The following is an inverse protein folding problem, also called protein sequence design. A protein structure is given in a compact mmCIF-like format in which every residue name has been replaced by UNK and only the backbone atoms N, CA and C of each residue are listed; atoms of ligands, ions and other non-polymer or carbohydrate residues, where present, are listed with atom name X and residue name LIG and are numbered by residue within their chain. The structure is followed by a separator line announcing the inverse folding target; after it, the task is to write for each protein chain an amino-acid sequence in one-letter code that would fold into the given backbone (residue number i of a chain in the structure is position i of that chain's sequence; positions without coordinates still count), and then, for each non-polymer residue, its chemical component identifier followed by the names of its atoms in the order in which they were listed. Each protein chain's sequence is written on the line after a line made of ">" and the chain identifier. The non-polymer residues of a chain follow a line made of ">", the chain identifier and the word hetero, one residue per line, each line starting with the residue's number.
data_IF_760668819598
#
_entry.id   IF_760668819598
#
_cell.length_a   1.000
_cell.length_b   1.000
_cell.length_c   1.000
_cell.angle_alpha   90.00
_cell.angle_beta   90.00
_cell.angle_gamma   90.00
#
_symmetry.space_group_name_H-M   'P 1'
#
loop_
_entity.id
_entity.type
_entity.pdbx_description
1 polymer ?
#
# COMPACT_ATOMS: atom_id res chain seq x y z
N UNK A 1 -4.30 3.10 -39.81
CA UNK A 1 -4.15 2.27 -38.77
C UNK A 1 -4.36 3.05 -37.22
N UNK A 2 -5.59 2.02 -36.85
CA UNK A 2 -5.90 2.20 -35.24
C UNK A 2 -4.75 1.84 -34.48
N UNK A 3 -4.83 3.04 -33.19
CA UNK A 3 -4.57 3.55 -32.08
C UNK A 3 -5.24 1.83 -31.58
N UNK A 4 -4.06 1.30 -30.82
CA UNK A 4 -4.38 -0.04 -30.04
C UNK A 4 -4.47 0.97 -28.51
N UNK A 5 -5.93 0.81 -28.02
CA UNK A 5 -6.68 0.98 -26.90
C UNK A 5 -6.16 0.42 -25.54
N UNK A 6 -4.88 0.43 -24.83
CA UNK A 6 -4.59 0.27 -23.93
C UNK A 6 -5.58 -0.05 -22.87
N UNK A 7 -6.58 -1.28 -22.90
CA UNK A 7 -7.56 -0.97 -21.46
C UNK A 7 -7.38 -2.13 -20.53
N UNK A 8 -6.52 -1.53 -19.44
CA UNK A 8 -6.17 -2.60 -18.23
C UNK A 8 -4.56 -2.46 -18.64
N UNK A 9 -4.06 -2.29 -17.42
CA UNK A 9 -2.70 -1.94 -16.96
C UNK A 9 -2.38 -3.25 -15.69
N UNK A 10 -2.39 -4.48 -16.27
CA UNK A 10 -1.87 -5.23 -15.38
C UNK A 10 -0.78 -4.97 -14.49
N UNK A 11 -0.36 -5.94 -13.34
CA UNK A 11 0.92 -5.41 -12.42
C UNK A 11 1.85 -5.13 -12.30
N UNK A 12 2.06 -4.11 -13.67
CA UNK A 12 3.01 -3.18 -13.82
C UNK A 12 3.27 -1.56 -14.63
N UNK A 13 1.85 -1.60 -14.44
CA UNK A 13 1.23 -0.22 -15.44
C UNK A 13 1.92 0.67 -14.80
N UNK A 14 2.38 1.19 -13.65
CA UNK A 14 2.98 2.62 -13.46
C UNK A 14 4.31 2.54 -13.06
N UNK A 15 4.69 1.27 -12.98
CA UNK A 15 6.76 1.29 -12.97
C UNK A 15 6.73 0.99 -14.50
N UNK A 16 5.88 0.34 -15.33
CA UNK A 16 6.24 -0.06 -16.99
C UNK A 16 5.99 1.25 -17.42
N UNK A 17 4.94 2.23 -17.30
CA UNK A 17 4.91 3.20 -17.87
C UNK A 17 5.90 4.54 -17.37
N UNK A 18 6.33 4.60 -16.16
CA UNK A 18 7.23 5.34 -15.89
C UNK A 18 8.51 5.10 -16.58
N UNK A 19 8.96 3.82 -16.65
CA UNK A 19 10.01 3.00 -17.26
C UNK A 19 9.69 3.63 -18.70
N UNK A 20 8.36 3.49 -19.33
CA UNK A 20 8.34 3.29 -21.27
C UNK A 20 8.22 4.85 -21.55
N UNK A 21 7.94 5.75 -20.37
CA UNK A 21 8.44 7.38 -20.96
C UNK A 21 9.48 7.40 -20.71
N UNK A 22 10.81 7.21 -20.01
CA UNK A 22 12.01 7.34 -19.28
C UNK A 22 12.66 6.27 -21.24
N UNK A 23 11.89 5.30 -21.96
CA UNK A 23 12.60 5.09 -23.01
C UNK A 23 12.47 5.36 -24.52
N UNK A 24 11.59 5.72 -24.30
CA UNK A 24 11.09 6.42 -25.51
C UNK A 24 12.27 7.62 -26.23
N UNK A 25 13.17 7.65 -24.92
CA UNK A 25 14.43 8.70 -25.31
C UNK A 25 16.01 7.80 -25.51
N UNK A 26 15.55 6.19 -25.91
CA UNK A 26 16.59 5.54 -26.38
C UNK A 26 16.56 4.15 -27.12
N UNK A 27 16.68 3.83 -27.82
CA UNK A 27 16.38 2.88 -28.93
C UNK A 27 17.33 1.86 -28.61
N UNK A 28 17.32 0.65 -28.80
CA UNK A 28 18.17 -0.37 -28.68
C UNK A 28 18.51 -1.34 -27.37
N UNK A 29 17.78 -2.89 -28.03
CA UNK A 29 17.81 -4.02 -27.47
C UNK A 29 19.03 -5.12 -27.97
N UNK A 30 19.67 -5.70 -27.15
CA UNK A 30 20.18 -6.77 -27.86
C UNK A 30 19.92 -8.41 -26.66
N UNK A 31 19.58 -9.49 -27.34
CA UNK A 31 18.97 -10.85 -26.53
C UNK A 31 20.26 -11.40 -26.31
N UNK A 32 20.63 -11.96 -25.03
CA UNK A 32 21.74 -13.06 -24.57
C UNK A 32 20.83 -14.00 -24.15
N UNK A 33 21.22 -15.47 -24.25
CA UNK A 33 20.26 -16.52 -23.79
C UNK A 33 21.24 -17.07 -22.44
N UNK A 34 20.33 -16.94 -21.37
CA UNK A 34 21.02 -17.59 -19.92
C UNK A 34 20.48 -18.93 -19.74
N UNK A 35 21.01 -19.46 -18.83
CA UNK A 35 20.92 -20.83 -18.42
C UNK A 35 20.15 -20.88 -17.14
N UNK A 36 18.97 -21.50 -16.85
CA UNK A 36 18.43 -21.66 -16.20
C UNK A 36 18.47 -21.11 -15.11
N UNK A 37 19.74 -21.53 -14.29
CA UNK A 37 20.54 -21.29 -12.90
C UNK A 37 20.23 -19.50 -12.88
N UNK A 38 21.37 -19.10 -14.49
CA UNK A 38 21.20 -17.88 -14.41
C UNK A 38 20.26 -16.86 -14.43
N UNK A 39 19.40 -17.47 -15.16
CA UNK A 39 17.87 -16.51 -15.15
C UNK A 39 17.29 -16.55 -13.97
N UNK A 40 17.28 -17.67 -13.04
CA UNK A 40 16.57 -17.83 -11.88
C UNK A 40 17.32 -16.53 -11.25
N UNK A 41 18.70 -16.80 -10.46
CA UNK A 41 19.49 -15.86 -10.11
C UNK A 41 19.42 -14.15 -10.37
N UNK A 42 19.14 -14.51 -11.93
CA UNK A 42 18.97 -12.71 -12.29
C UNK A 42 17.42 -12.08 -12.06
N UNK A 43 17.10 -13.08 -11.96
CA UNK A 43 14.98 -12.82 -11.39
C UNK A 43 15.25 -12.33 -10.09
N UNK A 44 15.60 -13.19 -9.27
CA UNK A 44 16.21 -12.59 -7.88
C UNK A 44 16.76 -11.26 -7.65
N UNK A 45 17.80 -11.17 -8.52
CA UNK A 45 18.31 -9.78 -8.12
C UNK A 45 17.51 -8.64 -8.99
N UNK A 46 17.06 -9.19 -10.07
CA UNK A 46 15.90 -8.29 -10.56
C UNK A 46 14.90 -7.87 -9.59
N UNK A 47 14.19 -8.74 -8.69
CA UNK A 47 13.29 -8.40 -7.98
C UNK A 47 13.74 -7.92 -6.35
N UNK A 48 14.55 -7.82 -6.23
CA UNK A 48 15.36 -7.22 -5.43
C UNK A 48 15.50 -5.64 -5.91
N UNK A 49 16.07 -5.33 -6.41
CA UNK A 49 16.46 -4.47 -7.56
C UNK A 49 15.01 -3.35 -7.72
N UNK A 50 13.90 -4.11 -8.21
CA UNK A 50 12.49 -3.64 -8.69
C UNK A 50 12.21 -3.43 -7.12
N UNK A 51 12.18 -3.81 -6.09
CA UNK A 51 11.82 -3.66 -4.46
C UNK A 51 12.77 -2.19 -4.01
N UNK A 52 13.94 -2.49 -4.34
CA UNK A 52 14.31 -1.01 -4.00
C UNK A 52 14.13 -0.04 -5.07
N UNK A 53 14.03 0.20 -6.00
CA UNK A 53 13.08 1.26 -6.84
C UNK A 53 11.65 1.71 -6.50
N UNK A 54 10.90 0.78 -6.07
CA UNK A 54 9.66 0.83 -5.44
C UNK A 54 10.07 2.23 -3.86
N UNK A 55 10.67 1.54 -3.36
CA UNK A 55 11.24 1.88 -1.67
C UNK A 55 11.69 3.40 -2.26
N UNK A 56 12.71 3.84 -2.52
CA UNK A 56 13.05 4.88 -3.43
C UNK A 56 12.08 5.48 -4.04
N UNK A 57 11.32 5.35 -4.87
CA UNK A 57 10.11 6.29 -5.05
C UNK A 57 8.89 6.76 -3.66
N UNK A 58 8.67 5.70 -3.13
CA UNK A 58 7.58 5.90 -1.87
C UNK A 58 8.69 6.67 -0.72
N UNK A 59 10.14 6.81 -0.41
CA UNK A 59 10.59 7.52 0.02
C UNK A 59 10.34 9.17 -0.56
N UNK A 60 10.62 9.27 -1.64
CA UNK A 60 10.90 10.82 -2.66
C UNK A 60 9.48 11.22 -2.40
N UNK A 61 8.36 10.38 -2.50
CA UNK A 61 6.75 10.90 -2.69
C UNK A 61 6.64 11.31 -0.91
N UNK A 62 6.91 10.42 -0.20
CA UNK A 62 7.04 10.72 1.55
C UNK A 62 7.50 12.17 1.78
N UNK A 63 8.94 12.61 1.11
CA UNK A 63 9.72 13.70 1.28
C UNK A 63 8.97 14.74 0.79
N UNK A 64 8.52 15.03 -0.57
CA UNK A 64 7.59 15.37 -0.74
C UNK A 64 6.16 16.44 -0.34
N UNK A 65 5.91 15.03 0.40
CA UNK A 65 4.43 15.30 0.49
C UNK A 65 4.07 15.93 2.27
N UNK A 66 5.31 15.69 2.83
CA UNK A 66 5.72 15.90 4.21
C UNK A 66 6.28 17.47 4.01
N UNK A 67 6.75 18.10 2.99
CA UNK A 67 7.17 19.53 3.12
C UNK A 67 6.30 20.28 2.73
N UNK A 68 5.60 19.68 1.85
CA UNK A 68 4.27 20.25 1.17
C UNK A 68 2.89 20.55 2.13
N UNK A 69 3.23 19.36 2.89
CA UNK A 69 1.71 19.47 4.00
C UNK A 69 2.07 19.18 5.38
N UNK A 70 3.00 20.25 6.08
CA UNK A 70 3.19 20.11 7.62
C UNK A 70 2.60 19.77 8.09
N UNK A 71 2.95 19.56 9.74
CA UNK A 71 1.96 18.94 10.40
C UNK A 71 1.30 20.01 11.17
N UNK A 72 0.31 19.21 10.76
CA UNK A 72 -1.21 20.21 11.43
C UNK A 72 -2.18 18.80 12.53
N UNK A 73 -2.44 19.39 13.63
CA UNK A 73 -3.39 19.34 14.35
C UNK A 73 -4.93 18.90 14.21
N UNK A 74 -5.27 19.70 12.90
CA UNK A 74 -6.92 19.51 12.55
C UNK A 74 -6.85 18.30 12.00
N UNK A 75 -7.96 17.55 11.99
CA UNK A 75 -8.57 16.23 11.85
C UNK A 75 -9.60 17.06 10.59
N UNK A 76 -9.63 17.75 10.04
CA UNK A 76 -9.77 18.29 8.98
C UNK A 76 -8.67 18.12 7.70
N UNK A 77 -7.71 18.17 8.46
CA UNK A 77 -6.56 18.20 7.23
C UNK A 77 -6.36 17.21 6.57
N UNK A 78 -6.88 16.30 6.03
CA UNK A 78 -6.83 14.46 5.41
C UNK A 78 -5.79 14.89 4.35
N UNK A 79 -4.90 16.00 3.91
CA UNK A 79 -3.82 15.83 2.97
C UNK A 79 -2.83 15.27 4.25
N UNK A 80 -2.58 15.87 5.36
CA UNK A 80 -2.13 15.89 6.47
C UNK A 80 -1.93 14.49 6.91
N UNK A 81 -2.89 14.19 6.94
CA UNK A 81 -3.44 12.58 7.97
C UNK A 81 -2.95 11.85 6.89
N UNK A 82 -2.87 11.62 5.51
CA UNK A 82 -2.80 10.95 4.81
C UNK A 82 -0.91 11.12 4.64
N UNK A 83 -0.55 12.02 4.61
CA UNK A 83 0.94 12.05 5.12
C UNK A 83 1.11 10.91 5.79
N UNK A 84 1.18 11.32 6.82
CA UNK A 84 1.38 10.65 7.97
C UNK A 84 0.98 8.86 7.77
N UNK A 85 -0.13 8.38 7.39
CA UNK A 85 -0.38 7.30 7.62
C UNK A 85 0.82 6.80 5.97
N UNK A 86 1.57 7.94 4.97
CA UNK A 86 1.86 7.00 4.07
C UNK A 86 3.20 6.74 5.07
N UNK A 87 3.92 7.57 5.89
CA UNK A 87 4.98 8.12 6.16
C UNK A 87 5.38 6.63 7.16
N UNK A 88 3.69 6.05 7.91
CA UNK A 88 4.13 4.89 8.27
C UNK A 88 3.91 3.35 7.64
N UNK A 89 3.42 3.91 6.73
CA UNK A 89 3.34 2.44 5.45
C UNK A 89 4.54 2.85 4.68
N UNK A 90 5.92 3.35 4.47
CA UNK A 90 6.82 3.88 4.16
C UNK A 90 8.13 2.77 4.94
N UNK A 91 7.88 3.36 6.34
CA UNK A 91 8.68 2.75 7.65
C UNK A 91 8.19 1.29 7.77
N UNK A 92 7.00 0.84 7.30
CA UNK A 92 6.85 -0.61 7.61
C UNK A 92 7.69 -1.34 6.23
N UNK A 93 7.73 -0.91 5.02
CA UNK A 93 8.20 -1.34 3.91
C UNK A 93 10.19 -1.12 3.97
N UNK A 94 10.47 -0.22 4.84
CA UNK A 94 11.57 -0.41 5.00
C UNK A 94 12.15 -1.06 6.37
N UNK A 95 11.20 -1.29 6.97
CA UNK A 95 11.60 -3.07 8.30
C UNK A 95 11.35 -3.96 7.41
N UNK A 96 10.72 -4.13 6.32
CA UNK A 96 10.92 -5.77 6.00
C UNK A 96 12.19 -5.59 5.13
N UNK A 97 12.79 -4.35 4.45
CA UNK A 97 14.12 -4.26 3.91
C UNK A 97 15.52 -4.73 4.55
N UNK A 98 15.04 -4.11 6.52
CA UNK A 98 16.27 -4.67 7.58
C UNK A 98 16.11 -6.17 7.91
N UNK A 99 14.60 -6.82 7.46
CA UNK A 99 14.77 -7.90 8.15
C UNK A 99 14.91 -8.90 6.90
N UNK A 100 14.98 -8.47 5.90
CA UNK A 100 15.26 -9.20 4.49
C UNK A 100 16.86 -9.07 4.43
N UNK A 101 17.46 -8.21 4.84
CA UNK A 101 18.79 -8.21 4.81
C UNK A 101 19.89 -8.77 5.89
N UNK A 102 19.12 -8.20 7.24
CA UNK A 102 20.22 -8.51 8.45
C UNK A 102 19.36 -9.40 9.35
N UNK A 103 18.53 -10.44 9.03
CA UNK A 103 17.62 -12.24 9.78
C UNK A 103 17.60 -12.41 8.44
N UNK A 104 17.21 -13.73 8.99
CA UNK A 104 16.53 -14.73 8.49
C UNK A 104 14.93 -14.78 8.70
N UNK A 105 14.57 -13.91 9.63
CA UNK A 105 13.06 -14.14 10.08
C UNK A 105 12.01 -13.52 9.32
N UNK A 106 11.66 -15.07 8.63
CA UNK A 106 10.09 -14.82 8.10
C UNK A 106 9.29 -14.39 8.09
N UNK A 107 9.27 -14.97 9.41
CA UNK A 107 7.99 -14.33 10.61
C UNK A 107 7.74 -13.61 10.25
N UNK A 108 8.88 -12.69 11.11
CA UNK A 108 8.18 -11.47 11.39
C UNK A 108 7.79 -10.31 10.12
N UNK A 109 8.83 -11.00 9.32
CA UNK A 109 8.97 -10.12 7.87
C UNK A 109 7.38 -10.17 7.42
N UNK A 110 6.93 -11.54 7.55
CA UNK A 110 5.50 -12.15 6.75
C UNK A 110 4.29 -10.79 7.68
N UNK A 111 4.78 -10.82 9.02
CA UNK A 111 3.60 -10.47 9.65
C UNK A 111 3.38 -8.35 9.71
N UNK A 112 4.76 -8.21 9.22
CA UNK A 112 4.69 -7.08 8.89
C UNK A 112 4.33 -6.63 7.33
N UNK A 113 4.69 -7.74 5.96
CA UNK A 113 4.02 -7.75 5.00
C UNK A 113 2.27 -7.80 5.12
N UNK A 114 1.69 -8.59 6.00
CA UNK A 114 0.53 -8.34 6.35
C UNK A 114 -0.17 -7.19 6.99
N UNK A 115 0.62 -6.47 7.77
CA UNK A 115 0.33 -5.06 7.93
C UNK A 115 0.32 -4.22 7.19
N UNK A 116 1.25 -4.30 5.93
CA UNK A 116 1.24 -3.33 5.07
C UNK A 116 0.43 -3.68 4.11
N UNK A 117 -0.30 -4.72 3.83
CA UNK A 117 -1.16 -5.21 2.82
C UNK A 117 -2.65 -4.50 3.40
N UNK A 118 -3.01 -4.64 4.93
CA UNK A 118 -4.34 -3.99 5.76
C UNK A 118 -4.07 -2.50 5.34
N UNK A 119 -3.01 -2.02 5.78
CA UNK A 119 -2.81 -0.13 6.05
C UNK A 119 -3.03 0.05 4.34
N UNK A 120 -2.41 -0.58 3.49
CA UNK A 120 -2.67 -0.08 1.91
C UNK A 120 -4.28 -0.12 1.33
N UNK A 121 -4.50 -1.21 1.91
CA UNK A 121 -6.27 -1.65 1.42
C UNK A 121 -6.52 -0.42 2.01
N UNK A 122 -7.22 -0.32 3.53
CA UNK A 122 -7.29 1.06 4.41
C UNK A 122 -7.22 2.34 3.67
N UNK A 123 -5.78 2.44 3.48
CA UNK A 123 -5.67 3.82 2.53
C UNK A 123 -6.32 3.91 1.78
N UNK A 124 -6.28 3.47 0.52
CA UNK A 124 -7.05 2.92 -0.90
C UNK A 124 -7.95 2.98 -0.63
N UNK A 125 -8.89 2.50 0.16
CA UNK A 125 -10.74 2.17 0.44
C UNK A 125 -10.49 3.57 0.76
N UNK A 126 -10.00 4.44 1.59
CA UNK A 126 -10.69 5.85 1.91
C UNK A 126 -10.33 6.86 1.32
N UNK A 127 -9.10 7.01 0.66
CA UNK A 127 -8.80 8.34 -0.14
C UNK A 127 -8.77 7.81 -1.16
N UNK A 128 -8.83 6.95 -2.02
CA UNK A 128 -8.82 6.83 -3.56
C UNK A 128 -10.11 7.04 -4.07
N UNK A 129 -11.36 7.90 -3.38
CA UNK A 129 -12.68 8.15 -3.93
C UNK A 129 -12.66 9.28 -4.83
N UNK A 130 -13.62 9.13 -5.89
CA UNK A 130 -14.00 10.39 -6.43
C UNK A 130 -14.52 11.44 -6.16
N UNK A 131 -15.81 10.93 -4.83
CA UNK A 131 -16.45 11.55 -4.20
C UNK A 131 -15.61 12.58 -3.14
N UNK A 132 -14.92 13.37 -2.76
CA UNK A 132 -14.81 14.28 -2.03
C UNK A 132 -15.45 13.84 -0.44
N UNK A 133 -16.71 14.13 -0.40
CA UNK A 133 -17.48 14.32 0.86
C UNK A 133 -17.36 12.56 0.84
N UNK A 134 -17.41 11.71 0.40
CA UNK A 134 -17.61 10.29 0.40
C UNK A 134 -16.49 9.96 1.63
N UNK A 135 -14.68 10.51 0.59
CA UNK A 135 -13.95 10.55 1.08
C UNK A 135 -13.80 10.67 2.51
N UNK A 136 -14.29 12.60 2.79
CA UNK A 136 -14.10 13.05 3.80
C UNK A 136 -14.84 12.28 5.32
N UNK A 137 -16.04 11.63 5.06
CA UNK A 137 -17.08 11.38 5.97
C UNK A 137 -16.05 9.85 6.16
N UNK A 138 -15.62 9.00 5.39
CA UNK A 138 -14.98 7.96 5.83
C UNK A 138 -13.72 7.92 6.79
N UNK A 139 -13.15 9.09 6.24
CA UNK A 139 -12.15 9.40 7.25
C UNK A 139 -12.41 9.75 8.27
N UNK A 140 -13.45 10.72 8.57
CA UNK A 140 -14.04 11.03 9.86
C UNK A 140 -14.29 9.71 11.02
N UNK A 141 -15.00 8.52 10.18
CA UNK A 141 -15.26 7.31 10.85
C UNK A 141 -14.11 6.52 11.12
N UNK A 142 -13.06 6.61 10.40
CA UNK A 142 -11.95 5.98 10.33
C UNK A 142 -11.41 6.20 11.48
N UNK A 143 -11.13 8.16 11.53
CA UNK A 143 -10.26 8.52 13.08
C UNK A 143 -11.39 8.29 14.56
N UNK A 144 -12.40 8.19 14.05
CA UNK A 144 -13.34 7.85 15.06
C UNK A 144 -13.36 6.45 15.47
N UNK A 145 -12.86 5.59 14.77
CA UNK A 145 -12.48 4.23 15.06
C UNK A 145 -11.45 4.19 16.02
N UNK A 146 -10.58 4.48 15.22
CA UNK A 146 -9.37 4.81 15.70
C UNK A 146 -8.70 5.34 17.32
N UNK A 147 -9.60 6.24 17.57
CA UNK A 147 -10.05 6.94 18.90
C UNK A 147 -10.43 6.41 19.78
N UNK A 148 -11.60 5.57 19.27
CA UNK A 148 -12.36 4.70 20.50
C UNK A 148 -11.89 3.98 20.58
N UNK A 149 -11.40 2.87 19.40
CA UNK A 149 -10.46 1.86 20.42
C UNK A 149 -8.71 1.99 20.85
N UNK A 150 -8.12 2.93 20.73
CA UNK A 150 -7.50 3.73 21.38
C UNK A 150 -8.23 4.37 23.33
N UNK A 151 -8.87 4.65 23.25
CA UNK A 151 -9.90 4.96 24.31
C UNK A 151 -9.93 3.49 25.17
N UNK A 152 -10.75 2.56 25.03
CA UNK A 152 -10.67 1.24 25.65
C UNK A 152 -9.44 0.64 25.57
N UNK A 153 -8.24 0.54 25.06
CA UNK A 153 -7.15 0.43 25.28
C UNK A 153 -6.80 0.99 26.59
N UNK A 154 -6.15 2.28 26.84
CA UNK A 154 -5.97 2.91 27.42
C UNK A 154 -6.94 3.19 28.94
N UNK A 155 -8.36 2.35 28.91
CA UNK A 155 -8.88 2.20 30.13
C UNK A 155 -8.24 0.73 31.00
N UNK A 156 -8.22 -0.03 29.64
CA UNK A 156 -8.32 -1.46 30.29
C UNK A 156 -6.94 -1.72 30.68
N UNK A 157 -5.95 -0.92 30.44
CA UNK A 157 -4.24 -1.23 30.53
C UNK A 157 -3.65 -0.25 31.56
N UNK A 158 -4.29 1.13 31.66
CA UNK A 158 -3.80 1.65 33.23
C UNK A 158 -4.30 1.96 34.54
N UNK A 159 -2.91 1.55 35.56
CA UNK A 159 -3.63 1.87 36.59
C UNK A 159 -5.10 3.14 36.85
N UNK A 160 -5.64 3.08 37.62
CA UNK A 160 -5.91 4.39 38.16
C UNK A 160 -5.27 5.24 39.06
N UNK A 161 -5.17 6.70 38.12
CA UNK A 161 -4.13 7.49 37.99
C UNK A 161 -4.51 8.90 37.59
N UNK A 162 -3.86 10.09 38.22
CA UNK A 162 -4.06 11.00 37.45
C UNK A 162 -3.73 11.12 35.83
N UNK A 163 -3.42 10.41 35.06
CA UNK A 163 -2.21 10.68 33.99
C UNK A 163 -3.33 9.92 33.13
N UNK A 164 -4.13 8.58 33.33
CA UNK A 164 -5.16 8.18 32.83
C UNK A 164 -6.52 8.68 32.67
N UNK A 165 -6.99 9.96 33.80
CA UNK A 165 -8.11 10.25 33.76
C UNK A 165 -8.09 11.55 32.96
N UNK A 166 -6.65 12.72 32.98
CA UNK A 166 -6.13 12.99 31.88
C UNK A 166 -6.05 12.62 30.27
N UNK A 167 -5.88 11.33 30.16
CA UNK A 167 -5.78 10.85 28.64
C UNK A 167 -7.49 10.43 28.51
N UNK A 168 -8.24 9.73 29.24
CA UNK A 168 -9.55 9.75 29.17
C UNK A 168 -10.10 10.86 28.35
N UNK A 169 -10.16 11.82 29.51
CA UNK A 169 -10.92 12.76 29.14
C UNK A 169 -10.18 14.32 27.88
N UNK A 170 -8.94 13.61 27.37
CA UNK A 170 -8.70 13.97 26.22
C UNK A 170 -8.84 13.31 25.06
N UNK A 171 -9.53 11.92 25.15
CA UNK A 171 -10.08 10.89 24.27
C UNK A 171 -11.53 11.29 24.00
N UNK A 172 -12.19 11.78 25.09
CA UNK A 172 -13.60 11.69 24.85
C UNK A 172 -13.87 13.42 24.48
N UNK A 173 -12.75 14.07 24.33
CA UNK A 173 -12.86 15.58 23.65
C UNK A 173 -12.78 15.30 21.96
N UNK A 174 -11.51 14.60 21.92
CA UNK A 174 -11.27 14.20 20.05
C UNK A 174 -12.71 13.92 19.57
N UNK A 175 -12.84 12.27 20.39
CA UNK A 175 -14.10 11.77 19.95
C UNK A 175 -15.17 12.48 19.74
N UNK A 176 -16.02 13.66 20.72
CA UNK A 176 -16.45 14.23 20.54
C UNK A 176 -16.79 15.52 19.28
N UNK A 177 -15.05 16.01 18.96
CA UNK A 177 -14.99 16.68 18.08
C UNK A 177 -15.44 16.54 17.02
N UNK A 178 -14.64 14.67 16.36
CA UNK A 178 -15.21 14.08 15.31
C UNK A 178 -16.57 13.33 14.99
N UNK A 179 -17.32 13.15 16.30
CA UNK A 179 -19.04 13.41 15.98
C UNK A 179 -19.25 14.23 15.55
N UNK A 180 -18.81 15.89 16.05
CA UNK A 180 -19.72 17.15 15.49
C UNK A 180 -19.26 17.11 14.75
N UNK A 181 -18.35 16.77 13.57
CA UNK A 181 -17.81 17.17 12.43
C UNK A 181 -18.86 15.91 11.33
N UNK A 182 -19.04 14.88 11.97
CA UNK A 182 -20.00 13.89 11.38
C UNK A 182 -21.60 14.32 10.77
N UNK A 183 -22.27 15.17 12.20
CA UNK A 183 -23.33 15.22 12.32
C UNK A 183 -23.30 16.59 11.77
N UNK A 184 -22.33 17.40 11.23
CA UNK A 184 -22.34 19.04 10.18
C UNK A 184 -22.13 17.97 8.94
N UNK A 185 -21.11 16.79 8.49
CA UNK A 185 -21.69 16.65 7.14
C UNK A 185 -22.62 16.54 6.34
N UNK A 186 -22.68 16.12 5.30
CA UNK A 186 -23.72 16.49 4.11
C UNK A 186 -24.39 15.40 4.06
N UNK A 187 -23.41 14.23 4.14
CA UNK A 187 -24.29 12.93 4.27
C UNK A 187 -25.46 12.63 5.45
N UNK A 188 -24.64 13.43 6.77
CA UNK A 188 -25.52 13.34 8.06
C UNK A 188 -27.28 14.05 7.38
N UNK A 189 -26.86 15.11 7.14
CA UNK A 189 -28.00 15.77 6.34
C UNK A 189 -28.90 15.43 5.43
N UNK A 190 -28.33 13.94 4.50
CA UNK A 190 -29.31 13.74 3.70
C UNK A 190 -29.48 12.21 4.33
N UNK A 191 -29.24 11.29 4.57
CA UNK A 191 -29.42 10.17 5.52
C UNK A 191 -29.28 10.41 7.26
N UNK A 192 -30.45 10.77 7.65
CA UNK A 192 -30.07 11.04 9.36
C UNK A 192 -29.67 9.36 9.71
N UNK A 193 -30.27 8.09 9.59
CA UNK A 193 -30.60 7.41 9.90
C UNK A 193 -29.40 6.27 9.55
N UNK A 194 -29.26 5.94 8.71
CA UNK A 194 -27.79 5.95 8.17
C UNK A 194 -26.50 6.12 8.62
N UNK A 195 -26.69 7.60 8.48
CA UNK A 195 -25.62 8.14 9.07
C UNK A 195 -24.96 8.02 10.54
N UNK A 196 -26.47 7.77 11.45
CA UNK A 196 -26.27 7.51 12.69
C UNK A 196 -25.50 6.29 12.96
N UNK A 197 -26.45 4.93 12.35
CA UNK A 197 -25.75 3.75 12.38
C UNK A 197 -24.38 3.66 12.19
N UNK A 198 -23.69 4.63 10.90
CA UNK A 198 -22.37 4.66 10.73
C UNK A 198 -21.23 5.14 12.11
N UNK A 199 -22.06 6.01 12.36
CA UNK A 199 -21.45 6.84 13.98
C UNK A 199 -20.92 6.34 14.69
N UNK A 200 -22.13 5.29 15.07
CA UNK A 200 -22.65 4.58 16.63
C UNK A 200 -21.62 3.40 16.62
N UNK A 201 -21.23 2.68 15.05
CA UNK A 201 -20.57 1.65 15.10
C UNK A 201 -19.17 2.16 14.68
N UNK A 202 -18.72 3.30 14.20
CA UNK A 202 -17.61 3.74 13.87
C UNK A 202 -17.08 2.95 12.44
N UNK A 203 -18.46 2.72 11.58
CA UNK A 203 -18.35 1.46 10.30
C UNK A 203 -17.94 2.79 9.13
N UNK A 204 -16.35 2.77 9.33
CA UNK A 204 -15.50 3.48 8.31
C UNK A 204 -15.79 2.22 6.78
N UNK A 205 -15.70 0.88 7.37
CA UNK A 205 -15.73 -0.34 6.12
C UNK A 205 -17.40 -0.16 5.24
N UNK A 206 -18.15 1.08 5.66
CA UNK A 206 -19.42 0.81 5.14
C UNK A 206 -19.55 0.38 3.63
N UNK A 207 -20.10 -0.37 3.01
CA UNK A 207 -20.17 -0.51 1.48
C UNK A 207 -20.85 0.43 0.79
N UNK A 208 -21.51 1.17 0.87
CA UNK A 208 -22.23 2.40 0.29
C UNK A 208 -23.68 3.04 1.77
N UNK A 209 -23.98 4.00 1.26
CA UNK A 209 -25.02 4.94 2.06
C UNK A 209 -26.14 4.19 1.97
N UNK A 210 -26.77 3.29 1.14
CA UNK A 210 -27.69 2.63 0.34
C UNK A 210 -27.71 1.14 1.00
N UNK A 211 -26.10 0.96 1.23
CA UNK A 211 -26.02 -0.51 2.27
C UNK A 211 -24.96 -0.28 2.99
N UNK A 212 -25.03 -0.25 4.14
CA UNK A 212 -23.95 0.62 5.31
C UNK A 212 -23.27 -0.87 5.77
N UNK A 213 -23.86 -2.00 5.50
CA UNK A 213 -22.68 -3.13 6.23
C UNK A 213 -21.33 -3.10 5.47
N UNK A 214 -20.92 -3.50 7.16
CA UNK A 214 -19.03 -3.57 7.08
C UNK A 214 -18.69 -4.62 5.93
N UNK A 215 -17.97 -4.00 5.30
CA UNK A 215 -16.46 -5.07 4.29
C UNK A 215 -16.15 -5.98 4.96
N UNK A 216 -15.80 -6.94 5.14
CA UNK A 216 -14.61 -7.84 5.36
C UNK A 216 -13.17 -6.90 4.43
N UNK A 217 -12.06 -7.51 5.15
CA UNK A 217 -11.01 -6.97 4.38
C UNK A 217 -10.47 -7.95 3.11
N UNK A 218 -11.60 -8.83 3.05
CA UNK A 218 -11.30 -9.53 1.29
C UNK A 218 -12.46 -8.80 0.21
N UNK A 219 -13.23 -8.45 0.55
CA UNK A 219 -13.78 -7.71 0.31
C UNK A 219 -13.02 -6.15 -0.42
N UNK A 220 -12.40 -5.20 0.96
CA UNK A 220 -11.99 -4.96 0.96
C UNK A 220 -11.11 -4.89 -0.64
N UNK A 221 -10.02 -5.43 -0.87
CA UNK A 221 -9.35 -6.04 -1.49
C UNK A 221 -9.35 -6.07 -3.16
N UNK A 222 -10.94 -6.69 -3.04
CA UNK A 222 -11.57 -6.17 -4.07
C UNK A 222 -12.06 -4.74 -4.56
N UNK A 223 -12.63 -4.18 -4.08
CA UNK A 223 -12.89 -2.69 -4.20
C UNK A 223 -12.00 -1.96 -4.23
N UNK A 224 -10.75 -2.29 -3.75
CA UNK A 224 -9.28 -1.35 -3.93
C UNK A 224 -9.31 -1.50 -5.37
N UNK A 225 -9.46 -2.64 -5.98
CA UNK A 225 -8.51 -3.00 -6.77
C UNK A 225 -7.44 -4.09 -6.89
N UNK A 226 -7.42 -5.00 -6.10
CA UNK A 226 -6.49 -5.96 -5.67
C UNK A 226 -7.26 -7.05 -6.35
N UNK A 227 -7.72 -7.41 -7.65
CA UNK A 227 -8.89 -7.81 -8.25
C UNK A 227 -8.26 -9.25 -8.43
N UNK A 228 -7.30 -9.95 -7.59
CA UNK A 228 -6.34 -11.15 -8.22
C UNK A 228 -6.92 -12.05 -7.36
N UNK A 229 -7.45 -12.91 -7.43
CA UNK A 229 -8.02 -14.21 -6.49
C UNK A 229 -6.26 -14.48 -5.97
N UNK A 230 -5.89 -14.24 -6.18
CA UNK A 230 -4.08 -14.78 -5.42
C UNK A 230 -3.68 -13.47 -4.24
N UNK A 231 -4.85 -12.62 -4.29
CA UNK A 231 -4.51 -11.98 -2.96
C UNK A 231 -5.29 -12.51 -2.10
N UNK A 232 -6.45 -12.68 -2.10
CA UNK A 232 -7.57 -13.55 -0.88
C UNK A 232 -6.57 -14.54 -0.44
N UNK A 233 -5.79 -15.57 -1.16
CA UNK A 233 -5.36 -16.68 -0.53
C UNK A 233 -4.00 -15.97 -0.24
N UNK A 234 -3.35 -15.13 -0.88
CA UNK A 234 -2.20 -14.43 0.09
C UNK A 234 -2.31 -13.88 1.57
N UNK A 235 -3.62 -13.19 1.43
CA UNK A 235 -3.74 -12.83 3.15
C UNK A 235 -4.57 -14.30 3.85
N UNK A 236 -4.87 -14.87 3.13
CA UNK A 236 -4.96 -15.90 4.34
C UNK A 236 -3.58 -16.48 4.49
N UNK A 237 -2.80 -16.85 3.41
CA UNK A 237 -1.60 -17.36 3.66
C UNK A 237 -1.12 -16.95 4.75
N UNK A 238 -1.07 -15.03 4.82
CA UNK A 238 -0.17 -14.50 5.29
C UNK A 238 -0.42 -14.26 7.32
N UNK A 239 -2.04 -14.97 7.22
CA UNK A 239 -2.67 -15.04 8.35
C UNK A 239 -2.07 -15.91 9.06
N UNK A 240 -2.02 -16.90 8.54
CA UNK A 240 -0.92 -18.11 9.38
C UNK A 240 0.51 -17.68 10.29
N UNK A 241 0.87 -16.67 9.62
CA UNK A 241 2.22 -16.29 10.52
C UNK A 241 1.76 -14.96 11.37
N UNK A 242 0.66 -13.98 11.33
CA UNK A 242 0.28 -13.12 12.40
C UNK A 242 -0.25 -14.13 13.85
N UNK A 243 -0.91 -15.15 13.11
CA UNK A 243 -1.79 -15.67 14.79
C UNK A 243 -1.16 -17.15 15.42
N UNK A 244 0.53 -17.00 14.55
CA UNK A 244 1.52 -18.50 14.98
C UNK A 244 0.67 -19.37 15.19
N UNK A 245 0.05 -20.17 13.02
CA UNK A 245 -0.39 -21.05 13.00
C UNK A 245 0.21 -22.10 12.71
N UNK A 246 0.37 -23.36 11.81
CA UNK A 246 1.22 -24.59 11.71
C UNK A 246 2.01 -23.92 10.50
N UNK A 247 2.12 -22.52 9.57
CA UNK A 247 2.66 -22.32 8.83
C UNK A 247 4.11 -21.87 9.21
N UNK A 248 4.14 -20.66 10.16
CA UNK A 248 4.75 -19.93 11.14
C UNK A 248 5.88 -20.52 11.61
N UNK A 249 5.47 -22.07 12.44
CA UNK A 249 6.20 -22.88 12.93
C UNK A 249 6.97 -23.94 11.99
N UNK A 250 7.09 -23.78 10.90
CA UNK A 250 8.19 -24.42 10.10
C UNK A 250 9.24 -24.28 10.00
N UNK A 251 10.23 -25.13 10.47
CA UNK A 251 11.97 -24.78 11.01
C UNK A 251 12.49 -24.60 9.57
N UNK A 252 13.24 -23.35 9.63
CA UNK A 252 14.20 -22.79 8.34
C UNK A 252 13.39 -21.98 7.99
N UNK A 253 14.40 -20.78 7.92
CA UNK A 253 14.17 -19.64 6.87
C UNK A 253 15.61 -19.96 6.28
N UNK A 254 15.56 -19.62 4.66
CA UNK A 254 16.38 -19.51 4.27
C UNK A 254 16.18 -18.43 3.26
N UNK A 255 17.91 -18.10 2.76
CA UNK A 255 17.40 -16.95 1.94
C UNK A 255 16.24 -16.98 0.79
N UNK A 256 16.17 -17.98 0.36
CA UNK A 256 15.42 -17.55 -0.79
C UNK A 256 14.01 -17.63 -0.52
N UNK A 257 13.72 -17.80 0.75
CA UNK A 257 12.41 -17.37 1.34
C UNK A 257 12.46 -15.78 1.88
N UNK A 258 13.41 -15.41 2.10
CA UNK A 258 13.46 -14.15 2.48
C UNK A 258 13.22 -13.08 1.00
N UNK A 259 14.06 -13.69 -0.05
CA UNK A 259 13.87 -12.68 -1.47
C UNK A 259 12.69 -12.91 -1.79
N UNK A 260 11.75 -13.98 -1.62
CA UNK A 260 10.14 -14.47 -2.27
C UNK A 260 9.39 -13.10 -1.02
N UNK A 261 9.45 -13.01 -0.05
CA UNK A 261 8.82 -11.61 0.57
C UNK A 261 9.46 -10.82 0.25
N UNK A 262 10.59 -10.22 -0.87
CA UNK A 262 10.84 -8.69 -1.16
C UNK A 262 9.73 -9.14 -2.44
N UNK A 263 9.61 -10.38 -3.05
CA UNK A 263 8.93 -10.17 -4.47
C UNK A 263 7.29 -9.84 -4.35
N UNK A 264 6.67 -10.72 -2.73
CA UNK A 264 5.63 -10.55 -2.39
C UNK A 264 5.12 -8.77 -2.36
N UNK A 265 6.31 -8.25 -1.59
CA UNK A 265 6.23 -6.91 -1.34
C UNK A 265 5.80 -5.79 -2.72
N UNK A 266 6.45 -6.20 -4.08
CA UNK A 266 6.35 -5.53 -5.59
C UNK A 266 4.91 -4.74 -5.73
N UNK A 267 3.88 -5.76 -5.94
CA UNK A 267 2.41 -5.51 -6.08
C UNK A 267 1.85 -4.57 -5.07
N UNK A 268 2.23 -5.04 -3.72
CA UNK A 268 1.75 -4.06 -2.86
C UNK A 268 2.03 -2.59 -2.67
N UNK A 269 3.20 -2.64 -3.14
CA UNK A 269 4.32 -1.32 -3.19
C UNK A 269 3.69 -0.40 -4.76
N UNK A 270 3.20 -1.31 -6.05
CA UNK A 270 2.86 -0.29 -7.19
C UNK A 270 1.07 0.01 -6.68
N UNK A 271 0.38 -1.02 -5.62
CA UNK A 271 -0.68 -0.48 -5.81
C UNK A 271 -0.61 0.84 -5.00
N UNK A 272 0.27 0.75 -3.43
CA UNK A 272 0.29 2.01 -2.63
C UNK A 272 0.61 3.22 -3.34
N UNK A 273 1.71 3.21 -5.20
CA UNK A 273 1.95 4.38 -5.64
C UNK A 273 0.90 4.64 -6.09
N UNK A 274 0.07 3.77 -6.65
CA UNK A 274 -1.05 4.15 -7.72
C UNK A 274 -2.02 5.06 -6.81
N UNK A 275 -2.29 4.47 -5.42
CA UNK A 275 -3.10 4.95 -4.52
C UNK A 275 -2.75 6.54 -3.97
N UNK A 276 -1.39 6.64 -3.85
CA UNK A 276 -1.02 7.98 -3.68
C UNK A 276 -1.59 9.03 -4.43
N UNK A 277 -0.63 8.69 -5.51
CA UNK A 277 -1.00 9.66 -6.98
C UNK A 277 -2.60 9.59 -7.43
N UNK A 278 -3.20 8.86 -6.86
CA UNK A 278 -4.61 9.20 -6.82
C UNK A 278 -5.34 9.76 -6.04
N UNK A 279 -5.09 10.01 -4.87
CA UNK A 279 -5.43 10.48 -3.65
C UNK A 279 -5.16 12.00 -3.57
N UNK A 280 -3.72 12.03 -4.30
CA UNK A 280 -3.02 13.73 -4.38
C UNK A 280 -3.55 14.38 -5.49
N UNK A 281 -3.64 13.69 -6.05
CA UNK A 281 -3.50 13.91 -7.72
C UNK A 281 -2.60 15.18 -8.23
N UNK A 282 -1.34 15.00 -8.15
CA UNK A 282 -0.54 15.88 -7.80
C UNK A 282 0.30 15.53 -8.68
N UNK A 283 0.57 16.28 -9.64
CA UNK A 283 2.07 16.33 -10.61
C UNK A 283 3.43 16.33 -10.22
N UNK A 284 3.23 17.21 -9.11
CA UNK A 284 4.82 18.16 -8.23
C UNK A 284 5.33 16.68 -7.62
N UNK A 285 4.50 15.18 -6.85
CA UNK A 285 5.30 14.52 -6.98
C UNK A 285 5.93 13.79 -7.73
N UNK A 286 5.54 13.29 -8.62
CA UNK A 286 6.53 12.80 -10.20
C UNK A 286 7.86 13.65 -10.65
N UNK A 287 7.47 14.92 -10.85
CA UNK A 287 8.84 15.52 -10.87
C UNK A 287 9.41 15.70 -9.70
N UNK A 288 9.52 16.10 -8.77
CA UNK A 288 10.13 15.87 -7.41
C UNK A 288 10.76 14.81 -7.71
N UNK A 289 10.08 13.36 -8.05
CA UNK A 289 11.06 11.85 -7.92
C UNK A 289 11.86 11.99 -8.95
N UNK A 290 11.46 12.51 -9.95
CA UNK A 290 12.03 12.91 -11.60
C UNK A 290 13.58 13.66 -10.95
N UNK A 291 13.12 14.83 -10.52
CA UNK A 291 14.27 15.72 -10.36
C UNK A 291 15.39 15.17 -8.92
N UNK A 292 14.72 13.86 -8.28
CA UNK A 292 15.21 13.98 -6.87
C UNK A 292 17.07 13.19 -7.05
N UNK A 293 17.54 13.72 -6.34
CA UNK A 293 19.05 12.68 -6.13
C UNK A 293 18.63 11.55 -5.49
N UNK A 294 17.43 11.08 -5.10
CA UNK A 294 17.41 9.66 -5.18
C UNK A 294 17.31 8.80 -5.93
N UNK A 295 16.42 8.90 -7.15
CA UNK A 295 16.88 8.45 -8.46
C UNK A 295 18.49 8.35 -8.99
N UNK A 296 19.05 9.25 -8.53
CA UNK A 296 20.83 9.31 -8.56
C UNK A 296 21.37 8.69 -7.95
N UNK A 297 21.45 8.50 -6.71
CA UNK A 297 22.07 7.45 -5.48
C UNK A 297 21.34 6.35 -5.98
N UNK A 298 20.33 6.01 -6.05
CA UNK A 298 19.96 4.63 -6.61
C UNK A 298 20.84 3.85 -8.00
N UNK A 299 20.47 4.73 -8.70
CA UNK A 299 21.30 4.28 -10.16
C UNK A 299 22.72 3.75 -9.63
N UNK A 300 23.57 5.34 -9.21
CA UNK A 300 24.89 4.89 -8.77
C UNK A 300 25.28 3.86 -7.70
N UNK A 301 24.02 3.33 -6.93
CA UNK A 301 24.64 2.14 -5.58
C UNK A 301 23.93 1.23 -6.48
N UNK A 302 23.80 0.54 -7.76
CA UNK A 302 23.47 -0.31 -8.66
C UNK A 302 24.16 -0.82 -9.53
N UNK A 303 24.96 -1.85 -9.84
CA UNK A 303 26.15 -2.41 -10.49
C UNK A 303 25.54 -2.68 -11.80
N UNK A 304 24.01 -2.33 -11.91
CA UNK A 304 23.10 -2.68 -12.75
C UNK A 304 23.57 -1.61 -14.03
N UNK A 305 22.82 -1.56 -15.31
CA UNK A 305 22.93 -0.76 -16.26
C UNK A 305 21.42 -0.28 -15.82
N UNK A 306 20.94 0.65 -16.45
CA UNK A 306 19.20 1.03 -16.24
C UNK A 306 18.62 0.02 -17.61
N UNK A 307 19.47 -0.60 -18.50
CA UNK A 307 18.75 -1.13 -19.67
C UNK A 307 18.98 -2.76 -18.92
N UNK A 308 19.80 -3.02 -18.14
CA UNK A 308 19.35 -4.27 -17.72
C UNK A 308 18.35 -4.75 -16.50
N UNK A 309 17.68 -3.80 -16.05
CA UNK A 309 16.77 -3.82 -15.06
C UNK A 309 15.33 -3.34 -15.93
N UNK A 310 15.79 -2.78 -17.36
CA UNK A 310 14.76 -2.92 -18.15
C UNK A 310 13.93 -4.28 -19.13
N UNK A 311 15.29 -4.82 -19.19
CA UNK A 311 15.43 -5.69 -20.24
C UNK A 311 14.74 -7.10 -19.22
N UNK A 312 15.12 -6.99 -17.46
CA UNK A 312 14.73 -8.53 -16.89
C UNK A 312 12.80 -8.36 -16.73
N UNK A 313 12.50 -6.55 -16.68
CA UNK A 313 11.48 -6.21 -16.32
C UNK A 313 10.15 -6.49 -17.60
N UNK A 314 10.88 -6.33 -19.09
CA UNK A 314 9.91 -6.69 -19.92
C UNK A 314 10.02 -8.32 -20.11
N UNK A 315 10.91 -8.93 -20.10
CA UNK A 315 11.20 -10.53 -19.51
C UNK A 315 10.09 -11.32 -18.72
N UNK A 316 10.65 -10.33 -17.79
CA UNK A 316 9.16 -11.17 -16.94
C UNK A 316 7.78 -10.81 -17.27
N UNK A 317 6.95 -9.68 -17.80
CA UNK A 317 6.16 -9.00 -18.56
C UNK A 317 5.83 -9.95 -19.77
N UNK A 318 6.63 -10.33 -20.17
CA UNK A 318 6.54 -11.17 -21.52
C UNK A 318 5.90 -13.17 -21.27
N UNK A 319 7.01 -13.46 -19.87
CA UNK A 319 6.69 -14.74 -19.49
C UNK A 319 4.92 -14.74 -18.57
N UNK A 320 4.77 -13.91 -18.37
CA UNK A 320 3.25 -13.75 -17.90
C UNK A 320 1.95 -13.95 -19.13
N UNK A 321 2.86 -13.32 -20.17
CA UNK A 321 1.83 -13.48 -21.82
C UNK A 321 1.77 -14.78 -22.00
N UNK A 322 3.14 -15.69 -21.75
CA UNK A 322 3.61 -16.56 -22.29
C UNK A 322 2.40 -17.82 -21.30
N UNK A 323 2.33 -17.27 -19.96
CA UNK A 323 1.51 -18.45 -19.36
C UNK A 323 0.17 -18.43 -19.64
N UNK A 324 -0.40 -17.19 -19.99
CA UNK A 324 -1.89 -16.93 -20.02
C UNK A 324 -2.34 -17.52 -21.33
N UNK A 325 -1.45 -17.34 -22.40
CA UNK A 325 -1.21 -18.61 -23.44
C UNK A 325 -1.76 -19.93 -23.53
N UNK A 326 -0.53 -19.99 -23.14
CA UNK A 326 -0.82 -21.87 -22.36
C UNK A 326 -1.80 -22.05 -21.40
N UNK A 327 -2.35 -21.41 -21.22
CA UNK A 327 -3.61 -21.58 -19.99
C UNK A 327 -4.84 -21.53 -20.82
N UNK A 328 -4.97 -20.92 -22.43
CA UNK A 328 -6.08 -20.78 -23.31
C UNK A 328 -5.99 -22.04 -24.10
N UNK A 329 -4.82 -22.53 -24.37
CA UNK A 329 -4.81 -23.90 -25.11
C UNK A 329 -4.92 -25.27 -24.47
N UNK A 330 -5.37 -25.41 -23.27
CA UNK A 330 -5.54 -26.05 -22.16
C UNK A 330 -7.51 -26.22 -21.86
N UNK A 331 -8.09 -25.46 -22.70
CA UNK A 331 -9.47 -25.68 -22.49
C UNK A 331 -9.90 -25.75 -23.59
#
# INVERSE_FOLDING_TARGET
>A
MNPLTWQNPGLLGSAAWLVQELFVAQDIIKIKIYSVAELRNNMVQANNTIFQFYLAMMDSFREYLSDKYPISSSIEDTKHYQTVIITKIVQMFHSIELITKNSLDEVSARCVLRGILDSVTAYSFIYQKTDFNEMLFRHYLYALDGWREYKKSVISTSEENEYKDKEDCACDYVIKQIEEKLKKHIYYAHDRATANLLIQNSNWKYESLQNPRSLKFGEMYAAVGFNNVSIEYFQGYLSQFVHGLCLSNKPTTDSEQMKRVLYECIPIADKFIQAMNQSFRDKGMTDYFLRSNVIKKFMDSQSFSFNELAESAFALARKDKTLLTQVSDLE
#
